data_IF_793406123886
#
_entry.id   IF_793406123886
#
_cell.length_a   1.000
_cell.length_b   1.000
_cell.length_c   1.000
_cell.angle_alpha   90.00
_cell.angle_beta   90.00
_cell.angle_gamma   90.00
#
_symmetry.space_group_name_H-M   'P 1'
#
loop_
_entity.id
_entity.type
_entity.pdbx_description
1 polymer ?
#
# COMPACT_ATOMS: atom_id res chain seq x y z
N UNK A 1 -10.46 8.18 -12.71
CA UNK A 1 -8.95 8.26 -12.30
C UNK A 1 -9.38 7.39 -10.90
N UNK A 2 -9.21 6.22 -10.40
CA UNK A 2 -9.12 5.00 -9.36
C UNK A 2 -8.49 5.47 -8.30
N UNK A 3 -8.17 6.53 -7.34
CA UNK A 3 -7.52 6.38 -5.83
C UNK A 3 -7.63 4.54 -5.03
N UNK A 4 -6.90 4.39 -4.37
CA UNK A 4 -6.73 3.16 -3.90
C UNK A 4 -5.68 3.50 -2.38
N UNK A 5 -6.84 3.50 -1.45
CA UNK A 5 -5.97 3.85 0.23
C UNK A 5 -5.95 2.93 0.98
N UNK A 6 -4.79 2.47 1.87
CA UNK A 6 -4.84 1.79 2.40
C UNK A 6 -3.97 1.85 3.94
N UNK A 7 -4.77 2.09 4.73
CA UNK A 7 -4.03 1.95 6.01
C UNK A 7 -3.31 0.61 6.52
N UNK A 8 -2.68 0.74 7.30
CA UNK A 8 -2.01 -0.98 7.79
C UNK A 8 -1.49 -0.32 9.11
N UNK A 9 -2.14 -1.62 9.72
CA UNK A 9 -1.13 -1.75 11.07
C UNK A 9 -0.65 -2.67 11.20
N UNK A 10 0.88 -2.80 11.80
CA UNK A 10 1.93 -4.08 11.85
C UNK A 10 1.56 -4.85 13.08
N UNK A 11 2.40 -6.09 12.87
CA UNK A 11 2.11 -6.96 14.54
C UNK A 11 3.55 -6.41 15.07
N UNK A 12 4.78 -6.03 14.33
CA UNK A 12 5.46 -4.97 14.50
C UNK A 12 5.60 -3.92 13.95
N UNK A 13 6.47 -2.68 14.50
CA UNK A 13 5.59 -1.46 14.19
C UNK A 13 6.91 -1.26 13.49
N UNK A 14 8.30 -1.56 13.83
CA UNK A 14 9.30 -1.31 13.06
C UNK A 14 9.11 -1.74 11.60
N UNK A 15 8.33 -2.83 11.26
CA UNK A 15 8.05 -3.05 9.76
C UNK A 15 7.87 -2.45 9.03
N UNK A 16 7.14 -1.01 9.64
CA UNK A 16 6.59 -0.18 8.44
C UNK A 16 7.21 0.96 7.85
N UNK A 17 8.70 0.96 7.94
CA UNK A 17 9.52 1.57 7.08
C UNK A 17 10.06 0.83 5.87
N UNK A 18 10.10 -0.69 6.36
CA UNK A 18 10.56 -1.95 5.48
C UNK A 18 9.62 -1.80 4.29
N UNK A 19 8.17 -1.61 4.72
CA UNK A 19 7.11 -1.73 3.95
C UNK A 19 6.96 -0.96 3.08
N UNK A 20 7.29 0.82 3.34
CA UNK A 20 7.44 2.09 2.68
C UNK A 20 8.41 1.91 1.24
N UNK A 21 9.24 1.57 1.79
CA UNK A 21 10.55 0.90 0.87
C UNK A 21 10.22 0.89 -0.28
N UNK A 22 9.18 -1.10 0.24
CA UNK A 22 9.07 -1.94 -0.98
C UNK A 22 7.60 -1.19 -1.56
N UNK A 23 6.90 -0.69 -0.98
CA UNK A 23 5.62 -0.35 -1.83
C UNK A 23 6.50 1.08 -2.86
N UNK A 24 6.73 1.43 -2.48
CA UNK A 24 7.18 2.83 -3.19
C UNK A 24 8.21 2.45 -4.29
N UNK A 25 9.08 1.11 -4.36
CA UNK A 25 9.81 0.36 -5.16
C UNK A 25 9.03 -0.22 -6.40
N UNK A 26 7.49 -0.16 -6.11
CA UNK A 26 7.06 -0.46 -7.07
C UNK A 26 6.76 -0.09 -8.13
N UNK A 27 7.12 1.97 -8.28
CA UNK A 27 6.47 2.81 -8.83
C UNK A 27 7.95 2.54 -10.00
N UNK A 28 7.55 2.39 -11.35
CA UNK A 28 8.11 2.32 -12.35
C UNK A 28 7.99 0.48 -12.57
N UNK A 29 8.07 -0.17 -11.91
CA UNK A 29 8.04 -1.72 -12.16
C UNK A 29 7.00 -1.77 -12.60
N UNK A 30 5.84 -1.47 -11.89
CA UNK A 30 4.30 -1.89 -12.33
C UNK A 30 3.84 -1.00 -12.84
N UNK A 31 3.24 -0.63 -14.53
CA UNK A 31 2.68 -0.28 -15.09
C UNK A 31 1.13 0.94 -15.02
N UNK A 32 0.64 -0.56 -14.27
CA UNK A 32 -0.89 0.30 -14.06
C UNK A 32 -0.57 0.97 -12.51
N UNK A 33 0.81 1.62 -12.12
CA UNK A 33 0.34 2.76 -11.02
C UNK A 33 0.75 3.93 -11.50
N UNK A 34 -0.85 4.49 -11.27
CA UNK A 34 -0.13 6.46 -12.56
C UNK A 34 0.76 7.05 -11.20
N UNK A 35 0.09 6.77 -9.87
CA UNK A 35 0.90 7.16 -8.94
C UNK A 35 0.83 6.28 -7.26
N UNK A 36 2.01 7.00 -6.97
CA UNK A 36 1.79 6.18 -5.46
C UNK A 36 2.43 7.05 -4.26
N UNK A 37 1.97 7.00 -3.18
CA UNK A 37 2.90 8.01 -2.20
C UNK A 37 2.32 7.34 -1.06
N UNK A 38 3.71 6.87 -0.15
CA UNK A 38 3.41 6.06 1.27
C UNK A 38 4.45 6.74 2.53
N UNK A 39 3.44 6.71 3.45
CA UNK A 39 3.37 7.59 4.54
C UNK A 39 3.82 7.20 6.09
N UNK A 40 4.46 7.16 6.65
CA UNK A 40 4.33 6.58 8.46
C UNK A 40 3.92 7.50 8.99
N UNK A 41 3.25 6.88 10.00
CA UNK A 41 2.47 7.78 10.95
C UNK A 41 4.02 8.64 11.76
N UNK A 42 3.63 10.12 12.19
CA UNK A 42 4.65 10.28 12.83
C UNK A 42 4.27 10.52 14.39
N UNK A 43 2.83 10.54 14.52
CA UNK A 43 2.16 11.32 15.87
C UNK A 43 2.29 9.67 17.09
N UNK A 44 1.69 8.42 16.42
CA UNK A 44 1.88 7.27 17.10
C UNK A 44 0.25 7.66 17.87
N UNK A 45 -0.27 8.10 17.74
CA UNK A 45 -1.48 7.63 18.45
C UNK A 45 -1.91 6.56 18.80
N UNK A 46 -3.07 6.28 19.85
CA UNK A 46 -3.79 4.90 20.10
C UNK A 46 -4.90 4.54 18.98
N UNK A 47 -4.97 5.26 18.01
CA UNK A 47 -6.02 5.38 16.86
C UNK A 47 -5.46 5.49 15.44
N UNK A 48 -4.28 5.49 15.90
CA UNK A 48 -3.66 5.47 14.29
C UNK A 48 -3.06 4.20 13.92
N UNK A 49 -3.05 4.59 12.54
CA UNK A 49 -2.19 3.10 11.51
C UNK A 49 -0.47 3.50 11.43
N UNK A 50 -0.12 2.13 11.46
CA UNK A 50 1.60 2.61 11.29
C UNK A 50 1.81 3.63 10.00
N UNK A 51 1.15 2.94 8.99
CA UNK A 51 1.47 3.35 7.76
C UNK A 51 0.11 3.92 6.98
N UNK A 52 0.34 4.62 5.62
CA UNK A 52 -0.90 5.25 5.23
C UNK A 52 0.12 5.12 3.28
N UNK A 53 -1.09 3.94 2.82
CA UNK A 53 -0.39 4.50 0.88
C UNK A 53 -1.61 4.92 0.73
N UNK A 54 -1.42 5.80 -0.80
CA UNK A 54 -2.21 5.99 -1.52
C UNK A 54 -1.65 6.22 -2.60
N UNK A 55 -2.43 4.63 -4.12
CA UNK A 55 -1.93 4.89 -5.27
C UNK A 55 -3.38 5.43 -6.26
N UNK A 56 -3.25 5.72 -7.33
CA UNK A 56 -4.07 6.33 -8.14
C UNK A 56 -4.08 4.84 -9.39
N UNK A 57 -4.87 4.40 -10.15
CA UNK A 57 -5.03 3.64 -11.05
C UNK A 57 -5.56 4.14 -12.52
N UNK A 58 -5.55 3.67 -13.45
CA UNK A 58 -6.72 4.69 -14.58
C UNK A 58 -8.18 4.11 -14.10
N UNK A 59 -8.68 3.26 -13.40
CA UNK A 59 -10.10 2.58 -13.26
C UNK A 59 -9.65 1.23 -12.38
N UNK A 60 -10.92 0.48 -12.21
CA UNK A 60 -10.65 -0.83 -11.30
C UNK A 60 -9.94 -1.97 -12.05
N UNK A 61 -10.10 -1.70 -13.27
CA UNK A 61 -8.79 -3.42 -14.00
C UNK A 61 -7.69 -2.47 -13.57
N UNK A 62 -7.16 -1.37 -13.99
CA UNK A 62 -5.52 -1.28 -13.30
C UNK A 62 -5.64 -1.20 -12.08
N UNK A 63 -6.43 -1.13 -11.54
CA UNK A 63 -6.27 -1.77 -9.49
C UNK A 63 -6.35 -3.11 -9.72
N UNK A 64 -7.27 -3.73 -10.44
CA UNK A 64 -6.59 -5.14 -10.33
C UNK A 64 -5.21 -6.02 -11.26
N UNK A 65 -5.01 -5.01 -11.91
CA UNK A 65 -3.40 -5.55 -12.97
C UNK A 65 -2.78 -5.45 -12.15
N UNK A 66 -2.49 -4.15 -11.46
CA UNK A 66 -1.23 -3.98 -10.00
C UNK A 66 -1.40 -4.81 -8.71
N UNK A 67 -2.48 -5.48 -8.77
CA UNK A 67 -2.93 -6.12 -7.39
C UNK A 67 -1.84 -7.47 -8.16
N UNK A 68 -2.63 -8.07 -9.16
CA UNK A 68 -1.75 -9.12 -9.57
C UNK A 68 -0.55 -9.51 -10.69
N UNK A 69 0.25 -7.99 -10.20
CA UNK A 69 1.46 -8.28 -10.74
C UNK A 69 2.55 -8.79 -10.14
N UNK A 70 3.13 -9.58 -10.63
CA UNK A 70 4.70 -10.42 -10.07
C UNK A 70 5.17 -9.54 -8.78
N UNK A 71 5.93 -8.64 -9.19
CA UNK A 71 6.28 -7.48 -8.45
C UNK A 71 5.59 -7.31 -6.83
N UNK A 72 4.21 -7.02 -6.96
CA UNK A 72 3.46 -6.58 -6.01
C UNK A 72 3.09 -8.25 -5.56
N UNK A 73 3.18 -9.36 -5.92
CA UNK A 73 2.51 -10.09 -5.28
C UNK A 73 3.73 -10.88 -4.46
N UNK A 74 5.28 -10.13 -5.00
CA UNK A 74 6.52 -10.86 -4.47
C UNK A 74 6.41 -9.91 -2.20
N UNK A 75 6.05 -8.79 -3.10
CA UNK A 75 5.86 -7.88 -1.51
C UNK A 75 4.47 -8.18 -0.73
N UNK A 76 3.86 -8.79 -1.57
CA UNK A 76 2.44 -9.42 -0.59
C UNK A 76 2.81 -10.48 0.40
N UNK A 77 3.87 -11.12 -0.40
CA UNK A 77 4.09 -12.43 0.52
C UNK A 77 4.88 -12.20 1.71
N UNK A 78 6.02 -11.15 1.64
CA UNK A 78 6.33 -10.36 2.89
C UNK A 78 5.61 -9.80 4.28
N UNK A 79 4.47 -8.94 3.29
CA UNK A 79 3.82 -8.26 3.67
C UNK A 79 2.42 -8.30 4.86
N UNK A 80 1.79 -9.23 4.25
CA UNK A 80 1.09 -10.41 5.06
C UNK A 80 1.07 -11.16 6.17
N UNK A 81 1.74 -11.63 6.79
CA UNK A 81 2.31 -12.31 7.94
C UNK A 81 2.50 -11.16 9.04
N UNK A 82 3.06 -9.88 8.18
CA UNK A 82 3.14 -9.43 9.23
C UNK A 82 1.89 -8.02 9.78
N UNK A 83 1.26 -8.35 8.70
CA UNK A 83 -0.03 -7.30 9.32
C UNK A 83 -1.21 -7.56 10.65
N UNK A 84 -0.83 -6.72 11.31
CA UNK A 84 -2.46 -6.77 12.75
C UNK A 84 -3.62 -6.77 11.97
N UNK A 85 -3.59 -5.57 11.55
CA UNK A 85 -4.75 -5.05 10.39
C UNK A 85 -4.61 -4.28 9.46
N UNK A 86 -5.23 -4.51 8.67
CA UNK A 86 -5.60 -3.67 7.27
C UNK A 86 -7.12 -3.18 6.94
N UNK A 87 -6.87 -1.70 6.49
CA UNK A 87 -8.06 -0.96 5.77
C UNK A 87 -7.88 -0.43 5.04
N UNK A 88 -9.15 -1.09 3.84
CA UNK A 88 -8.78 -0.08 2.51
C UNK A 88 -10.13 0.73 2.15
N UNK A 89 -9.75 1.79 1.71
CA UNK A 89 -11.19 2.80 0.58
C UNK A 89 -10.51 2.92 -0.69
N UNK A 90 -11.80 2.40 -1.46
CA UNK A 90 -11.29 2.59 -3.46
C UNK A 90 -12.40 3.77 -3.78
N UNK A 91 -12.02 4.75 -4.69
CA UNK A 91 -12.98 5.81 -4.82
C UNK A 91 -12.30 6.60 -6.37
N UNK A 92 -13.01 6.96 -6.98
CA UNK A 92 -13.31 7.76 -8.07
C UNK A 92 -13.82 9.02 -7.94
N UNK A 93 -12.70 10.28 -8.24
CA UNK A 93 -13.14 11.59 -8.09
C UNK A 93 -12.49 11.86 -9.14
#
# INVERSE_FOLDING_TARGET
MLSHVVLMTFTDAADAAKAKDLLEGLVGDVPEILSMRVHLDELHTPVSAHLCMVSTHADAEGLAGYQKHPAHLELAQWLRPRLASRVVVDYTS
#
